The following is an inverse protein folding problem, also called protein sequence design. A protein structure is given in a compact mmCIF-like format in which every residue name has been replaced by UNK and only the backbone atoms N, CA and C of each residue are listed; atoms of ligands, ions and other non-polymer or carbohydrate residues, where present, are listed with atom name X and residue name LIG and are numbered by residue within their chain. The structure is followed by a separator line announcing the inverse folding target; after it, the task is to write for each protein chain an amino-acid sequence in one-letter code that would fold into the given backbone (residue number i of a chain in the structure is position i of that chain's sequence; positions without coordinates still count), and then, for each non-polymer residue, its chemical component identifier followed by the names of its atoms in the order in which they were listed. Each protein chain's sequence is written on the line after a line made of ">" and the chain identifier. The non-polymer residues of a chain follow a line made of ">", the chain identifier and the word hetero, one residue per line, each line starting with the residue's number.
data_IF_817583907717
#
_entry.id   IF_817583907717
#
_cell.length_a   1.000
_cell.length_b   1.000
_cell.length_c   1.000
_cell.angle_alpha   90.00
_cell.angle_beta   90.00
_cell.angle_gamma   90.00
#
_symmetry.space_group_name_H-M   'P 1'
#
loop_
_entity.id
_entity.type
_entity.pdbx_description
1 polymer ?
#
# COMPACT_ATOMS: atom_id res chain seq x y z
N UNK A 1 -23.18 -15.99 -38.74
CA UNK A 1 -24.65 -16.13 -39.26
C UNK A 1 -25.30 -16.65 -38.30
N UNK A 2 -25.57 -16.71 -36.93
CA UNK A 2 -26.43 -17.67 -36.04
C UNK A 2 -27.35 -17.30 -35.41
N UNK A 3 -28.93 -17.67 -35.93
CA UNK A 3 -29.92 -17.04 -34.99
C UNK A 3 -30.19 -17.70 -33.44
N UNK A 4 -30.78 -16.69 -33.10
CA UNK A 4 -31.78 -16.39 -31.89
C UNK A 4 -32.37 -17.88 -31.42
N UNK A 5 -32.45 -18.65 -30.02
CA UNK A 5 -33.09 -18.94 -29.48
C UNK A 5 -32.82 -19.04 -28.25
N UNK A 6 -33.34 -18.25 -27.02
CA UNK A 6 -34.81 -18.44 -26.12
C UNK A 6 -34.53 -17.82 -24.77
N UNK A 7 -35.50 -16.97 -25.14
CA UNK A 7 -36.36 -16.38 -23.59
C UNK A 7 -37.54 -17.86 -23.48
N UNK A 8 -37.98 -17.62 -22.53
CA UNK A 8 -37.73 -17.23 -20.60
C UNK A 8 -39.01 -18.40 -20.34
N UNK A 9 -38.88 -19.08 -18.66
CA UNK A 9 -39.72 -17.39 -17.93
C UNK A 9 -38.89 -17.74 -16.28
N UNK A 10 -39.19 -16.08 -15.50
CA UNK A 10 -38.95 -16.20 -14.10
C UNK A 10 -39.98 -15.22 -13.90
N UNK A 11 -41.07 -15.34 -13.47
CA UNK A 11 -42.01 -14.63 -13.25
C UNK A 11 -41.86 -14.28 -12.21
N UNK A 12 -41.48 -13.36 -11.30
CA UNK A 12 -42.22 -12.75 -9.81
C UNK A 12 -43.41 -11.77 -9.75
N UNK A 13 -44.44 -11.80 -10.14
CA UNK A 13 -45.73 -11.31 -9.64
C UNK A 13 -45.51 -10.59 -8.25
N UNK A 14 -45.31 -9.59 -8.72
CA UNK A 14 -45.35 -8.20 -7.24
C UNK A 14 -47.02 -8.18 -6.96
N UNK A 15 -47.49 -9.09 -5.33
CA UNK A 15 -48.77 -8.83 -4.89
C UNK A 15 -48.89 -7.10 -4.93
N UNK A 16 -49.72 -6.80 -5.85
CA UNK A 16 -50.44 -5.20 -5.51
C UNK A 16 -51.69 -6.04 -4.91
N UNK A 17 -51.04 -5.71 -2.94
CA UNK A 17 -52.63 -5.98 -2.15
C UNK A 17 -52.66 -3.90 -1.60
N UNK A 18 -53.78 -4.05 -1.16
CA UNK A 18 -54.39 -2.57 -1.11
C UNK A 18 -54.30 -2.16 0.00
N UNK A 19 -53.20 -2.29 0.85
CA UNK A 19 -53.15 -1.69 1.86
C UNK A 19 -51.63 -0.97 2.18
N UNK A 20 -51.17 -0.03 1.93
CA UNK A 20 -50.55 0.56 2.20
C UNK A 20 -50.08 0.99 3.49
N UNK A 21 -48.56 0.23 4.36
CA UNK A 21 -48.28 0.41 5.69
C UNK A 21 -48.93 -0.18 6.72
N UNK A 22 -48.83 -1.70 6.47
CA UNK A 22 -48.28 -2.34 8.14
C UNK A 22 -47.59 -2.34 8.90
N UNK A 23 -47.44 -1.98 10.04
CA UNK A 23 -46.64 -0.85 10.65
C UNK A 23 -46.61 -1.81 11.19
N UNK A 24 -46.93 -2.98 12.19
CA UNK A 24 -46.34 -4.40 12.85
C UNK A 24 -45.75 -5.25 11.92
N UNK A 25 -45.91 -5.47 10.35
CA UNK A 25 -45.18 -6.23 9.81
C UNK A 25 -43.61 -5.79 9.57
N UNK A 26 -43.54 -4.45 9.60
CA UNK A 26 -41.88 -3.90 9.15
C UNK A 26 -41.85 -3.72 10.49
N UNK A 27 -41.93 -4.08 11.62
CA UNK A 27 -41.35 -3.76 13.23
C UNK A 27 -40.68 -5.28 13.17
N UNK A 28 -41.23 -6.33 12.80
CA UNK A 28 -41.55 -7.92 12.72
C UNK A 28 -40.01 -7.76 11.55
N UNK A 29 -40.32 -7.62 10.92
CA UNK A 29 -38.81 -7.44 9.69
C UNK A 29 -37.66 -6.98 9.97
N UNK A 30 -37.97 -6.41 10.78
CA UNK A 30 -36.68 -5.02 11.10
C UNK A 30 -36.59 -5.98 12.49
N UNK A 31 -36.87 -6.36 13.34
CA UNK A 31 -36.84 -7.11 14.68
C UNK A 31 -36.13 -8.40 14.00
N UNK A 32 -36.36 -9.00 13.25
CA UNK A 32 -35.97 -10.39 12.85
C UNK A 32 -34.60 -10.19 11.93
N UNK A 33 -34.41 -9.30 11.26
CA UNK A 33 -33.03 -8.79 10.52
C UNK A 33 -32.29 -8.48 11.67
N UNK A 34 -32.64 -7.80 12.39
CA UNK A 34 -31.87 -7.42 13.95
C UNK A 34 -30.94 -8.47 14.55
N UNK A 35 -32.50 -9.44 14.59
CA UNK A 35 -31.80 -10.69 15.52
C UNK A 35 -30.90 -11.38 14.84
N UNK A 36 -31.05 -11.63 13.53
CA UNK A 36 -30.17 -12.04 12.75
C UNK A 36 -28.65 -11.70 12.07
N UNK A 37 -28.94 -10.65 12.72
CA UNK A 37 -27.23 -10.43 12.79
C UNK A 37 -26.45 -9.89 13.80
N UNK A 38 -27.62 -10.09 14.97
CA UNK A 38 -27.10 -9.94 16.29
C UNK A 38 -26.13 -11.59 16.08
N UNK A 39 -27.50 -12.24 15.72
CA UNK A 39 -26.98 -14.06 15.77
C UNK A 39 -25.88 -14.10 15.18
N UNK A 40 -25.76 -13.69 13.71
CA UNK A 40 -24.41 -13.86 13.37
C UNK A 40 -23.20 -13.42 13.67
N UNK A 41 -23.09 -11.85 14.39
CA UNK A 41 -22.41 -11.23 15.07
C UNK A 41 -22.25 -11.97 16.60
N UNK A 42 -22.69 -12.95 16.92
CA UNK A 42 -22.81 -13.39 18.49
C UNK A 42 -22.00 -14.97 17.90
N UNK A 43 -22.32 -15.66 16.87
CA UNK A 43 -21.92 -16.78 16.23
C UNK A 43 -20.52 -16.34 15.76
N UNK A 44 -20.16 -15.21 15.19
CA UNK A 44 -18.29 -14.81 14.56
C UNK A 44 -17.67 -14.97 15.89
N UNK A 45 -18.11 -14.40 16.93
CA UNK A 45 -17.70 -13.39 18.34
C UNK A 45 -17.39 -15.08 19.17
N UNK A 46 -18.14 -16.12 18.89
CA UNK A 46 -17.39 -17.31 19.70
C UNK A 46 -16.72 -18.15 18.98
N UNK A 47 -15.55 -17.79 16.96
CA UNK A 47 -15.13 -18.43 16.86
C UNK A 47 -13.90 -17.43 17.06
N UNK A 48 -13.90 -15.99 17.22
CA UNK A 48 -13.32 -15.16 17.83
C UNK A 48 -12.43 -14.89 19.24
N UNK A 49 -13.08 -15.94 20.17
CA UNK A 49 -12.77 -15.85 21.51
C UNK A 49 -11.51 -16.22 21.67
N UNK A 50 -10.71 -17.26 20.58
CA UNK A 50 -9.80 -18.45 20.93
C UNK A 50 -8.60 -17.46 20.20
N UNK A 51 -8.86 -16.81 19.62
CA UNK A 51 -7.43 -15.55 18.75
C UNK A 51 -7.60 -14.68 18.80
N UNK A 52 -7.99 -14.21 20.22
CA UNK A 52 -8.10 -13.06 20.45
C UNK A 52 -6.47 -12.35 21.35
N UNK A 53 -6.25 -13.30 21.24
CA UNK A 53 -4.32 -12.79 22.18
C UNK A 53 -3.36 -13.68 21.00
N UNK A 54 -3.92 -14.12 19.59
CA UNK A 54 -2.93 -14.53 18.98
C UNK A 54 -2.65 -13.13 18.03
N UNK A 55 -1.65 -12.39 18.34
CA UNK A 55 -0.66 -11.18 17.87
C UNK A 55 -0.06 -11.81 16.50
N UNK A 56 -0.83 -11.97 15.45
CA UNK A 56 -0.74 -12.33 14.28
C UNK A 56 0.69 -11.39 13.75
N UNK A 57 1.61 -11.98 13.94
CA UNK A 57 3.49 -11.44 13.91
C UNK A 57 3.36 -10.19 12.94
N UNK A 58 3.30 -8.96 13.06
CA UNK A 58 3.69 -7.86 12.07
C UNK A 58 5.17 -8.13 11.61
N UNK A 59 5.51 -9.18 10.85
CA UNK A 59 6.85 -8.62 10.40
C UNK A 59 7.69 -7.69 9.90
N UNK A 60 7.90 -7.01 11.18
CA UNK A 60 9.29 -5.73 10.95
C UNK A 60 8.78 -4.82 10.71
N UNK A 61 7.87 -3.93 10.12
CA UNK A 61 7.63 -2.79 9.59
C UNK A 61 6.79 -1.81 10.47
N UNK A 62 7.44 -1.34 11.35
CA UNK A 62 6.69 -0.19 12.47
C UNK A 62 7.98 0.69 12.16
N UNK A 63 6.87 2.15 11.95
CA UNK A 63 7.43 3.66 12.13
C UNK A 63 5.79 4.75 12.07
N UNK A 64 4.81 4.14 11.16
CA UNK A 64 3.92 4.82 11.24
C UNK A 64 2.38 3.61 10.96
N UNK A 65 1.96 4.22 12.15
CA UNK A 65 0.15 4.10 12.20
C UNK A 65 -0.25 4.90 11.30
N UNK A 66 -1.37 3.80 10.23
CA UNK A 66 -2.14 5.15 9.58
C UNK A 66 -2.58 6.21 9.77
N UNK A 67 -1.44 7.62 9.58
CA UNK A 67 -1.71 8.69 10.26
C UNK A 67 -3.16 9.58 10.06
N UNK A 68 -3.66 9.14 8.90
CA UNK A 68 -5.33 9.38 8.09
C UNK A 68 -6.25 9.43 9.22
N UNK A 69 -6.03 9.04 10.03
CA UNK A 69 -7.34 8.78 11.11
C UNK A 69 -6.91 9.85 12.12
N UNK A 70 -5.48 10.21 12.13
CA UNK A 70 -5.37 11.38 12.99
C UNK A 70 -5.98 12.57 12.48
N UNK A 71 -5.66 12.52 10.98
CA UNK A 71 -6.14 13.67 9.70
C UNK A 71 -8.03 13.76 9.80
N UNK A 72 -8.28 12.80 10.13
CA UNK A 72 -9.69 12.85 10.23
C UNK A 72 -9.85 13.24 11.64
N UNK A 73 -9.81 12.62 12.86
CA UNK A 73 -10.38 12.84 14.20
C UNK A 73 -10.11 14.21 14.18
N UNK A 74 -8.81 14.80 14.13
CA UNK A 74 -8.44 16.35 14.03
C UNK A 74 -9.54 17.31 13.34
N UNK A 75 -9.60 17.19 11.84
CA UNK A 75 -10.62 17.58 11.26
C UNK A 75 -12.53 17.91 12.05
N UNK A 76 -12.26 16.57 12.73
CA UNK A 76 -13.54 16.33 13.76
C UNK A 76 -13.69 17.79 14.56
N UNK A 77 -12.85 18.01 15.52
CA UNK A 77 -12.58 18.33 16.52
C UNK A 77 -12.94 19.64 16.44
N UNK A 78 -12.33 20.45 14.63
CA UNK A 78 -11.78 21.50 14.29
C UNK A 78 -13.42 22.47 13.87
N UNK A 79 -13.76 21.36 13.47
CA UNK A 79 -15.01 21.30 12.85
C UNK A 79 -16.30 21.66 14.36
N UNK A 80 -16.01 20.87 15.20
CA UNK A 80 -16.53 21.42 16.47
C UNK A 80 -16.68 22.51 17.21
N UNK A 81 -14.87 22.84 17.18
CA UNK A 81 -14.13 23.91 17.91
C UNK A 81 -15.10 25.42 17.50
N UNK A 82 -15.24 25.32 15.73
CA UNK A 82 -15.47 26.41 15.39
C UNK A 82 -17.10 27.09 15.56
N UNK A 83 -17.82 26.25 16.27
CA UNK A 83 -19.29 26.89 15.96
C UNK A 83 -19.26 27.11 17.76
N UNK A 84 -18.18 27.02 18.71
CA UNK A 84 -18.02 27.26 20.29
C UNK A 84 -17.33 28.40 20.01
N UNK A 85 -16.82 29.24 18.80
CA UNK A 85 -16.25 30.77 19.44
C UNK A 85 -17.43 32.18 19.60
N UNK A 86 -16.85 32.26 21.06
CA UNK A 86 -17.19 33.40 21.69
C UNK A 86 -16.72 34.65 20.66
N UNK A 87 -17.62 35.62 20.46
CA UNK A 87 -17.39 37.06 20.17
C UNK A 87 -16.32 37.84 20.78
N UNK A 88 -14.98 38.14 19.78
CA UNK A 88 -14.23 38.99 20.98
C UNK A 88 -13.22 38.18 22.15
N UNK A 89 -12.84 37.17 22.27
CA UNK A 89 -11.93 36.44 22.68
C UNK A 89 -10.95 36.31 21.52
N UNK A 90 -9.20 36.85 21.46
CA UNK A 90 -8.34 36.34 21.48
C UNK A 90 -7.98 34.55 21.27
N UNK A 91 -8.58 33.96 22.21
CA UNK A 91 -8.03 32.54 22.70
C UNK A 91 -8.86 31.82 21.97
N UNK A 92 -8.30 31.77 19.95
CA UNK A 92 -8.58 30.29 19.67
C UNK A 92 -7.25 29.57 19.43
N UNK A 93 -6.48 28.85 20.15
CA UNK A 93 -5.84 28.12 19.64
C UNK A 93 -6.18 26.51 19.59
N UNK A 94 -7.16 25.97 19.48
CA UNK A 94 -7.79 25.21 19.41
C UNK A 94 -7.59 24.81 17.96
N UNK A 95 -8.64 25.60 16.83
CA UNK A 95 -9.02 24.93 15.83
C UNK A 95 -7.58 25.39 15.01
N UNK A 96 -6.28 25.97 15.09
CA UNK A 96 -5.45 25.93 14.96
C UNK A 96 -4.53 24.54 15.06
N UNK A 97 -4.93 24.71 16.11
CA UNK A 97 -3.75 23.92 17.46
C UNK A 97 -3.71 22.06 16.90
N UNK A 98 -5.25 22.32 16.24
CA UNK A 98 -5.73 20.63 16.19
C UNK A 98 -6.08 20.82 14.63
N UNK A 99 -6.89 21.55 13.85
CA UNK A 99 -6.77 21.66 12.37
C UNK A 99 -5.41 22.24 11.52
N UNK A 100 -4.88 22.86 12.04
CA UNK A 100 -3.77 23.47 11.10
C UNK A 100 -2.23 22.62 10.83
N UNK A 101 -1.53 22.83 11.80
CA UNK A 101 -0.36 21.98 12.40
C UNK A 101 -0.07 20.41 11.86
N UNK A 102 -1.26 19.56 12.51
CA UNK A 102 -1.58 18.35 12.56
C UNK A 102 -1.88 17.78 10.91
N UNK A 103 -2.73 18.78 10.76
CA UNK A 103 -3.16 18.08 9.49
C UNK A 103 -1.64 18.42 7.86
N UNK A 104 -1.05 19.66 8.44
CA UNK A 104 -0.16 19.93 7.61
C UNK A 104 1.13 18.92 7.70
N UNK A 105 1.18 17.99 8.86
CA UNK A 105 2.27 16.95 9.50
C UNK A 105 1.83 15.58 9.00
N UNK A 106 -0.13 15.28 9.03
CA UNK A 106 -0.38 14.04 8.09
C UNK A 106 -0.60 14.17 6.57
N UNK A 107 -0.73 15.61 5.78
CA UNK A 107 -0.41 15.98 4.66
C UNK A 107 1.03 15.02 3.72
N UNK A 108 2.34 16.22 4.78
CA UNK A 108 3.74 15.77 4.69
C UNK A 108 3.95 13.76 4.48
N UNK A 109 3.77 13.47 5.29
CA UNK A 109 3.60 12.18 5.95
C UNK A 109 2.71 10.95 4.49
N UNK A 110 1.44 11.43 4.35
CA UNK A 110 0.98 11.04 2.82
C UNK A 110 1.11 11.29 1.73
N UNK A 111 2.14 12.43 1.62
CA UNK A 111 3.11 12.63 0.52
C UNK A 111 4.37 11.98 0.70
N UNK A 112 4.77 11.55 1.42
CA UNK A 112 5.58 10.77 1.73
C UNK A 112 5.50 9.50 1.20
N UNK A 113 4.45 8.96 1.58
CA UNK A 113 4.18 7.42 0.90
C UNK A 113 3.49 7.64 -0.60
N UNK A 114 3.56 8.54 -1.62
CA UNK A 114 3.25 8.39 -2.66
C UNK A 114 1.61 8.69 -2.71
N UNK A 115 1.17 8.97 -1.51
CA UNK A 115 -0.82 9.33 -1.40
C UNK A 115 -0.76 10.68 -1.41
N UNK A 116 -0.36 10.88 -3.25
CA UNK A 116 -0.79 12.45 -3.62
C UNK A 116 -2.25 12.91 -3.30
N UNK A 117 -3.21 12.44 -3.81
CA UNK A 117 -4.21 13.03 -3.57
C UNK A 117 -4.97 13.27 -2.13
N UNK A 118 -4.54 12.14 -0.85
CA UNK A 118 -4.84 12.52 0.73
C UNK A 118 -3.95 13.69 1.11
N UNK A 119 -2.25 13.46 0.95
CA UNK A 119 -1.61 14.82 1.03
C UNK A 119 -2.38 16.42 1.12
N UNK A 120 -2.60 16.19 -0.95
CA UNK A 120 -3.58 17.38 -1.63
C UNK A 120 -4.74 17.91 -0.78
N UNK A 121 -5.86 16.58 -0.28
CA UNK A 121 -6.80 17.26 0.62
C UNK A 121 -6.33 17.17 2.03
N UNK A 122 -5.94 16.93 2.81
CA UNK A 122 -5.28 17.54 4.25
C UNK A 122 -4.68 18.40 4.09
N UNK A 123 -3.59 19.11 3.24
CA UNK A 123 -2.95 20.30 3.60
C UNK A 123 -3.96 21.23 2.80
N UNK A 124 -5.25 21.17 2.33
CA UNK A 124 -6.41 21.95 2.07
C UNK A 124 -7.26 22.61 2.94
N UNK A 125 -7.42 21.17 3.31
CA UNK A 125 -7.99 21.20 4.82
C UNK A 125 -7.07 22.06 6.03
N UNK A 126 -5.72 22.01 6.18
CA UNK A 126 -4.72 22.46 7.00
C UNK A 126 -5.27 23.89 6.63
N UNK A 127 -4.99 24.60 5.53
CA UNK A 127 -4.95 25.31 5.04
C UNK A 127 -6.41 26.39 5.22
N UNK A 128 -7.55 25.84 5.12
CA UNK A 128 -8.86 26.50 5.87
C UNK A 128 -8.70 26.44 7.16
N UNK A 129 -8.41 25.57 8.05
CA UNK A 129 -8.50 25.68 9.88
C UNK A 129 -7.55 26.91 9.94
N UNK A 130 -6.30 26.97 9.13
CA UNK A 130 -5.31 28.28 9.40
C UNK A 130 -5.51 29.37 9.47
N UNK A 131 -6.16 29.56 8.43
CA UNK A 131 -6.58 31.04 6.87
C UNK A 131 -7.93 31.35 8.19
N UNK A 132 -9.38 30.57 8.49
CA UNK A 132 -10.34 30.55 8.37
C UNK A 132 -10.59 30.30 10.09
N UNK A 133 -9.86 29.81 10.77
CA UNK A 133 -9.72 29.81 12.36
C UNK A 133 -9.66 31.32 12.65
N UNK A 134 -8.17 31.20 11.92
CA UNK A 134 -7.69 32.82 12.50
C UNK A 134 -8.44 34.05 12.39
N UNK A 135 -9.32 33.98 11.05
CA UNK A 135 -10.37 34.56 10.82
C UNK A 135 -11.63 35.71 10.97
N UNK A 136 -11.84 33.79 12.05
CA UNK A 136 -13.04 34.28 12.81
C UNK A 136 -12.83 34.42 14.31
N UNK A 137 -11.71 33.89 14.65
CA UNK A 137 -11.04 34.22 16.34
C UNK A 137 -10.81 35.89 16.67
N UNK A 138 -9.94 36.42 15.57
CA UNK A 138 -9.92 37.59 15.61
C UNK A 138 -11.07 38.81 14.96
N UNK A 139 -12.37 38.37 14.77
CA UNK A 139 -13.49 38.94 14.54
C UNK A 139 -12.99 39.80 13.22
N UNK A 140 -12.47 39.79 12.80
CA UNK A 140 -12.00 40.47 11.19
C UNK A 140 -13.42 40.77 10.29
N UNK A 141 -13.86 39.48 10.01
CA UNK A 141 -15.32 39.46 9.49
C UNK A 141 -16.41 40.59 9.47
N UNK A 142 -16.28 41.18 11.23
CA UNK A 142 -17.48 41.86 11.48
C UNK A 142 -17.47 43.37 11.29
N UNK A 143 -15.78 43.77 10.10
CA UNK A 143 -15.19 45.05 10.73
C UNK A 143 -15.24 45.66 9.23
N UNK A 144 -15.33 45.40 8.08
CA UNK A 144 -15.02 45.05 6.36
C UNK A 144 -15.19 44.03 6.23
N UNK A 145 -16.25 44.59 4.93
CA UNK A 145 -16.50 43.67 3.41
C UNK A 145 -15.25 43.51 2.36
N UNK A 146 -14.14 42.65 3.26
CA UNK A 146 -12.95 42.63 2.60
C UNK A 146 -13.39 41.41 1.52
N UNK A 147 -12.87 42.30 -0.06
CA UNK A 147 -12.86 41.29 -0.94
C UNK A 147 -11.99 40.39 -1.53
N UNK A 148 -11.19 40.67 -0.67
CA UNK A 148 -9.84 39.78 0.06
C UNK A 148 -10.33 38.53 0.05
N UNK A 149 -11.61 38.67 1.31
CA UNK A 149 -12.02 37.46 2.04
C UNK A 149 -13.11 36.33 0.84
N UNK A 150 -13.73 36.94 0.68
CA UNK A 150 -14.73 36.80 -0.73
C UNK A 150 -13.40 35.84 -1.83
N UNK A 151 -12.67 36.64 -2.25
CA UNK A 151 -11.45 35.88 -3.03
C UNK A 151 -10.82 34.62 -2.57
N UNK A 152 -10.55 34.85 -1.34
CA UNK A 152 -10.07 33.77 -0.56
C UNK A 152 -10.78 32.38 -1.13
N UNK A 153 -12.05 32.65 -0.24
CA UNK A 153 -13.38 31.39 -0.41
C UNK A 153 -13.33 30.68 -2.05
N UNK A 154 -13.42 31.53 -2.68
CA UNK A 154 -13.53 31.16 -4.07
C UNK A 154 -12.67 30.75 -4.62
N UNK A 155 -11.13 31.13 -4.04
CA UNK A 155 -10.23 29.98 -4.29
C UNK A 155 -9.86 28.70 -4.11
N UNK A 156 -10.79 28.66 -2.85
CA UNK A 156 -10.69 27.11 -2.04
C UNK A 156 -12.15 26.38 -2.24
N UNK A 157 -13.04 26.74 -3.09
CA UNK A 157 -13.87 26.34 -3.87
C UNK A 157 -13.52 25.94 -4.97
N UNK A 158 -12.74 26.38 -5.76
CA UNK A 158 -11.86 26.00 -6.71
C UNK A 158 -11.49 24.65 -7.02
N UNK A 159 -10.50 24.73 -5.55
CA UNK A 159 -9.50 24.12 -5.27
C UNK A 159 -10.09 22.38 -4.94
N UNK A 160 -11.51 22.74 -3.84
CA UNK A 160 -12.49 21.67 -3.77
C UNK A 160 -13.07 21.13 -4.81
N UNK A 161 -13.53 21.73 -5.78
CA UNK A 161 -14.12 20.96 -7.21
C UNK A 161 -12.83 20.26 -7.97
N UNK A 162 -12.07 20.66 -7.83
CA UNK A 162 -10.73 20.05 -8.14
C UNK A 162 -10.48 18.63 -7.45
N UNK A 163 -10.44 18.65 -6.06
CA UNK A 163 -10.45 17.66 -5.26
C UNK A 163 -11.95 16.35 -5.42
N UNK A 164 -12.91 17.19 -5.78
CA UNK A 164 -14.10 16.70 -5.84
C UNK A 164 -14.37 15.08 -6.86
N UNK A 165 -13.55 16.14 -8.23
CA UNK A 165 -13.49 15.24 -9.66
C UNK A 165 -12.48 14.25 -8.42
N UNK A 166 -11.27 14.64 -8.24
CA UNK A 166 -10.37 13.08 -7.98
C UNK A 166 -11.07 12.25 -6.96
N UNK A 167 -11.67 12.98 -6.21
CA UNK A 167 -12.28 12.06 -4.86
C UNK A 167 -13.32 11.49 -5.78
N UNK A 168 -14.35 10.88 -6.56
CA UNK A 168 -15.05 10.02 -7.30
C UNK A 168 -14.19 8.44 -7.87
N UNK A 169 -12.62 9.29 -7.79
CA UNK A 169 -11.87 7.52 -8.02
C UNK A 169 -11.36 7.03 -7.25
N UNK A 170 -11.36 7.43 -5.64
CA UNK A 170 -10.82 7.53 -4.57
C UNK A 170 -12.07 6.22 -3.92
N UNK A 171 -12.86 7.45 -3.26
CA UNK A 171 -13.77 5.95 -2.41
C UNK A 171 -15.37 6.95 -2.50
N UNK A 172 -16.10 7.12 -1.86
CA UNK A 172 -17.44 7.25 -1.45
C UNK A 172 -17.58 8.56 -0.48
N UNK A 173 -16.69 8.04 0.25
CA UNK A 173 -16.46 8.89 1.75
C UNK A 173 -15.55 9.55 1.72
N UNK A 174 -14.81 9.61 0.48
CA UNK A 174 -13.87 10.96 0.52
C UNK A 174 -14.72 11.87 -0.70
N UNK A 175 -15.90 11.43 -1.46
CA UNK A 175 -16.53 12.41 -2.17
C UNK A 175 -17.58 13.20 -1.04
N UNK A 176 -18.17 12.53 0.17
CA UNK A 176 -18.91 13.19 0.56
C UNK A 176 -18.10 14.26 1.42
N UNK A 177 -16.85 13.85 2.28
CA UNK A 177 -16.54 14.52 2.83
C UNK A 177 -15.58 15.81 1.91
N UNK A 178 -15.25 16.35 1.00
CA UNK A 178 -15.02 16.99 -0.21
C UNK A 178 -16.31 17.75 -0.39
N UNK A 179 -17.41 17.29 -0.68
CA UNK A 179 -18.87 17.98 -0.71
C UNK A 179 -19.29 18.74 0.65
N UNK A 180 -18.75 18.45 1.83
CA UNK A 180 -18.90 18.84 3.24
C UNK A 180 -18.03 20.13 2.82
N UNK A 181 -16.80 19.94 2.61
CA UNK A 181 -15.93 21.14 2.87
C UNK A 181 -16.14 21.90 1.75
N UNK A 182 -16.78 21.73 1.19
CA UNK A 182 -17.21 22.87 -0.33
C UNK A 182 -18.19 23.47 0.38
N UNK A 183 -19.50 22.91 0.75
CA UNK A 183 -20.26 23.44 1.26
C UNK A 183 -19.92 24.46 2.79
N UNK A 184 -19.18 23.78 3.30
CA UNK A 184 -18.76 24.81 4.81
C UNK A 184 -18.03 25.90 3.83
N UNK A 185 -17.02 26.19 3.19
CA UNK A 185 -16.90 27.40 2.33
C UNK A 185 -17.45 28.22 1.93
N UNK A 186 -18.44 28.07 1.30
CA UNK A 186 -19.60 28.44 0.84
C UNK A 186 -20.40 29.22 2.01
N UNK A 187 -20.56 28.15 2.97
CA UNK A 187 -21.26 29.30 4.02
C UNK A 187 -20.49 30.46 4.51
N UNK A 188 -19.03 29.94 4.67
CA UNK A 188 -17.78 31.04 5.16
C UNK A 188 -17.94 32.50 3.98
N UNK A 189 -17.97 32.19 2.60
CA UNK A 189 -18.20 32.83 1.57
C UNK A 189 -19.58 33.88 1.78
N UNK A 190 -20.62 33.13 2.42
CA UNK A 190 -21.71 33.74 2.65
C UNK A 190 -21.99 34.40 3.76
N UNK A 191 -21.15 34.13 4.92
CA UNK A 191 -21.22 35.10 5.79
C UNK A 191 -20.28 35.74 5.59
N UNK A 192 -19.33 36.38 4.81
CA UNK A 192 -18.26 37.46 4.16
C UNK A 192 -19.31 38.22 3.52
N UNK A 193 -20.31 37.67 2.98
CA UNK A 193 -21.48 38.76 2.08
C UNK A 193 -22.37 39.27 3.06
N UNK A 194 -22.75 38.85 4.26
CA UNK A 194 -23.39 39.19 5.06
C UNK A 194 -24.56 39.31 4.87
N UNK A 195 -24.76 37.73 4.28
CA UNK A 195 -26.38 37.26 4.46
C UNK A 195 -26.93 36.92 5.63
N UNK A 196 -28.32 36.92 5.61
CA UNK A 196 -29.20 36.94 7.13
C UNK A 196 -29.18 35.60 7.22
N UNK A 197 -29.27 35.03 8.39
CA UNK A 197 -29.64 33.83 8.89
C UNK A 197 -28.74 32.27 8.58
N UNK A 198 -27.49 32.90 8.05
CA UNK A 198 -26.62 31.73 7.58
C UNK A 198 -26.00 31.25 9.07
N UNK A 199 -26.26 31.72 10.01
CA UNK A 199 -25.25 30.94 11.20
C UNK A 199 -26.02 29.29 11.89
N UNK A 200 -27.35 29.30 11.13
CA UNK A 200 -28.12 27.45 11.31
C UNK A 200 -27.52 26.93 10.38
N UNK A 201 -27.45 27.76 8.65
CA UNK A 201 -26.39 26.62 8.25
C UNK A 201 -25.21 26.80 8.14
N UNK A 202 -24.19 26.99 9.32
CA UNK A 202 -23.02 26.85 9.80
C UNK A 202 -22.98 25.69 10.38
N UNK A 203 -23.87 25.80 11.40
CA UNK A 203 -24.23 24.49 12.59
C UNK A 203 -24.50 23.46 11.88
N UNK A 204 -25.24 23.26 10.94
CA UNK A 204 -26.17 22.34 10.18
C UNK A 204 -24.69 21.20 9.22
N UNK A 205 -23.99 22.42 8.45
CA UNK A 205 -23.01 21.62 7.82
C UNK A 205 -21.81 21.34 8.32
N UNK A 206 -21.36 21.81 9.65
CA UNK A 206 -20.28 21.55 10.23
C UNK A 206 -20.40 20.34 10.95
N UNK A 207 -21.47 19.78 11.95
CA UNK A 207 -22.15 19.03 12.54
C UNK A 207 -22.41 17.59 11.45
N UNK A 208 -22.38 18.06 10.43
CA UNK A 208 -22.43 16.99 9.21
C UNK A 208 -21.36 16.43 8.66
N UNK A 209 -20.04 17.49 8.46
CA UNK A 209 -18.86 17.38 8.73
C UNK A 209 -18.15 16.46 9.55
N UNK A 210 -18.30 16.89 11.09
CA UNK A 210 -18.04 16.51 11.75
C UNK A 210 -18.13 14.99 12.12
N UNK A 211 -19.26 14.37 11.85
CA UNK A 211 -20.03 13.25 11.52
C UNK A 211 -19.04 12.33 10.48
N UNK A 212 -18.71 12.85 9.54
CA UNK A 212 -18.43 12.10 8.56
C UNK A 212 -16.77 11.82 8.65
N UNK A 213 -16.19 12.62 9.48
CA UNK A 213 -14.75 13.11 9.71
C UNK A 213 -14.65 11.78 10.51
N UNK A 214 -16.00 11.55 11.35
CA UNK A 214 -15.95 10.48 12.54
C UNK A 214 -16.20 9.19 11.89
N UNK A 215 -17.08 9.00 11.08
CA UNK A 215 -17.17 8.13 10.19
C UNK A 215 -15.83 7.28 9.81
N UNK A 216 -15.44 8.27 9.23
CA UNK A 216 -13.87 8.02 8.24
C UNK A 216 -13.07 7.81 9.47
N UNK A 217 -12.60 8.05 10.58
CA UNK A 217 -12.16 7.80 11.29
C UNK A 217 -12.20 6.39 12.20
N UNK A 218 -12.96 5.85 12.10
CA UNK A 218 -13.94 4.60 12.59
C UNK A 218 -13.82 4.26 11.71
N UNK A 219 -13.72 4.22 10.58
CA UNK A 219 -13.36 3.01 9.50
C UNK A 219 -11.64 2.87 9.50
N UNK A 220 -10.83 3.98 9.74
CA UNK A 220 -9.28 3.93 9.40
C UNK A 220 -8.44 3.39 10.91
N UNK A 221 -9.70 3.53 11.89
CA UNK A 221 -9.02 3.05 13.37
C UNK A 221 -9.44 1.60 13.11
N UNK A 222 -10.70 0.85 12.70
CA UNK A 222 -11.06 -0.54 12.64
C UNK A 222 -10.42 -1.39 11.86
N UNK A 223 -9.77 -0.35 10.04
CA UNK A 223 -8.97 -1.42 9.46
C UNK A 223 -7.46 -1.01 9.72
N UNK A 224 -7.32 -0.68 10.62
CA UNK A 224 -5.70 -0.62 11.68
C UNK A 224 -5.98 -1.50 12.41
N UNK A 225 -6.52 -1.92 13.04
CA UNK A 225 -6.89 -2.81 14.77
C UNK A 225 -7.19 -4.21 14.00
N UNK A 226 -7.58 -4.47 12.90
CA UNK A 226 -8.12 -5.96 12.42
C UNK A 226 -7.83 -6.09 11.28
N UNK A 227 -6.84 -4.81 10.64
CA UNK A 227 -6.00 -5.65 8.93
C UNK A 227 -7.36 -5.69 7.78
N UNK A 228 -8.55 -5.92 7.95
CA UNK A 228 -9.50 -5.63 7.45
C UNK A 228 -10.85 -4.35 7.42
N UNK A 229 -10.94 -4.18 6.33
CA UNK A 229 -12.10 -2.84 5.82
C UNK A 229 -13.43 -3.14 6.52
N UNK A 230 -13.77 -3.06 7.80
CA UNK A 230 -15.00 -3.80 8.54
C UNK A 230 -16.01 -2.62 8.10
N UNK A 231 -15.68 -1.13 8.50
CA UNK A 231 -16.28 -0.61 7.63
C UNK A 231 -16.75 0.33 6.46
N UNK A 232 -17.77 -0.03 5.61
CA UNK A 232 -17.65 0.35 4.58
C UNK A 232 -17.01 1.64 4.03
N UNK A 233 -16.37 1.80 3.28
CA UNK A 233 -15.81 3.54 3.05
C UNK A 233 -16.34 3.81 1.80
N UNK A 234 -17.03 2.78 1.15
CA UNK A 234 -17.71 2.84 -0.58
C UNK A 234 -16.69 2.85 -1.47
N UNK A 235 -16.98 2.22 -3.07
CA UNK A 235 -16.46 1.94 -3.43
C UNK A 235 -16.43 3.41 -4.81
N UNK A 236 -15.17 3.52 -5.39
CA UNK A 236 -15.07 4.60 -6.48
C UNK A 236 -16.23 4.55 -7.30
N UNK A 237 -16.36 5.99 -7.52
CA UNK A 237 -17.97 6.21 -8.20
C UNK A 237 -17.34 6.07 -9.89
N UNK A 238 -15.88 6.68 -10.25
CA UNK A 238 -15.57 6.80 -11.46
C UNK A 238 -14.63 5.18 -11.34
N UNK A 239 -14.60 4.40 -12.05
CA UNK A 239 -13.13 3.01 -12.48
C UNK A 239 -12.97 3.50 -13.57
N UNK A 240 -11.71 4.44 -12.87
CA UNK A 240 -10.79 4.39 -14.04
C UNK A 240 -9.79 3.38 -14.60
N UNK A 241 -10.89 2.67 -15.60
CA UNK A 241 -10.23 1.07 -15.52
C UNK A 241 -8.94 1.10 -16.73
N UNK A 242 -7.77 1.72 -16.62
CA UNK A 242 -6.65 1.73 -17.12
C UNK A 242 -5.90 0.73 -17.15
N UNK A 243 -6.07 -0.09 -15.56
CA UNK A 243 -5.23 -1.35 -15.63
C UNK A 243 -5.89 -2.55 -15.10
N UNK A 244 -7.77 -2.22 -15.76
CA UNK A 244 -8.31 -3.84 -15.20
C UNK A 244 -9.31 -4.69 -15.99
N UNK A 245 -8.95 -4.18 -17.28
CA UNK A 245 -9.54 -5.14 -18.88
C UNK A 245 -8.10 -6.27 -18.90
N UNK A 246 -8.33 -7.49 -18.15
CA UNK A 246 -8.60 -8.62 -19.15
C UNK A 246 -8.50 -9.62 -17.79
N UNK A 247 -9.13 -10.90 -18.21
CA UNK A 247 -10.01 -11.76 -17.53
C UNK A 247 -8.66 -12.23 -16.30
N UNK A 248 -6.89 -12.38 -16.93
CA UNK A 248 -6.34 -12.80 -15.32
C UNK A 248 -5.57 -12.38 -14.85
N UNK A 249 -6.50 -12.38 -13.53
CA UNK A 249 -5.88 -11.14 -12.74
C UNK A 249 -4.73 -11.61 -12.22
N UNK A 250 -3.67 -10.60 -11.85
CA UNK A 250 -2.86 -10.86 -10.82
C UNK A 250 -3.64 -10.63 -9.46
N UNK A 251 -2.82 -11.50 -8.65
CA UNK A 251 -3.60 -11.49 -7.34
C UNK A 251 -2.76 -10.16 -6.50
N UNK A 252 -3.59 -9.33 -5.48
CA UNK A 252 -2.85 -8.28 -5.30
C UNK A 252 -3.07 -9.31 -3.15
N UNK A 253 -1.70 -8.96 -3.07
CA UNK A 253 -1.15 -9.06 -1.06
C UNK A 253 -0.79 -8.20 -0.49
N UNK A 254 -1.32 -7.53 0.57
CA UNK A 254 -0.32 -6.90 1.18
C UNK A 254 0.31 -7.31 1.79
N UNK A 255 1.73 -6.77 2.00
CA UNK A 255 3.09 -7.58 2.28
C UNK A 255 2.92 -7.56 3.99
N UNK A 256 2.45 -6.30 4.76
CA UNK A 256 2.23 -6.37 6.09
C UNK A 256 1.66 -7.45 6.86
N UNK A 257 0.80 -8.16 6.31
CA UNK A 257 -0.19 -9.27 6.59
C UNK A 257 0.98 -10.79 6.45
N UNK A 258 1.09 -12.04 7.45
CA UNK A 258 1.10 -12.79 6.70
C UNK A 258 0.76 -13.68 5.85
N UNK A 259 -0.79 -13.69 6.20
CA UNK A 259 -1.71 -13.62 5.39
C UNK A 259 -1.19 -13.84 3.48
N UNK A 260 -1.01 -12.53 3.61
CA UNK A 260 -0.90 -11.85 1.99
C UNK A 260 0.46 -13.19 1.71
N UNK A 261 1.60 -13.03 2.30
CA UNK A 261 2.97 -13.54 2.13
C UNK A 261 2.68 -14.99 1.82
N UNK A 262 1.57 -15.46 2.39
CA UNK A 262 1.07 -17.08 2.60
C UNK A 262 0.75 -17.25 1.04
N UNK A 263 -0.37 -16.37 0.60
CA UNK A 263 -0.88 -16.64 -0.89
C UNK A 263 -0.20 -16.33 -1.90
N UNK A 264 0.93 -15.27 -1.96
CA UNK A 264 2.18 -15.27 -2.75
C UNK A 264 2.97 -16.23 -2.60
N UNK A 265 3.79 -17.04 -1.50
CA UNK A 265 3.91 -18.41 -1.18
C UNK A 265 3.25 -19.64 -2.23
N UNK A 266 1.86 -19.27 -1.87
CA UNK A 266 1.09 -20.71 -2.82
C UNK A 266 1.02 -20.28 -4.16
N UNK A 267 1.16 -19.39 -4.70
CA UNK A 267 1.36 -19.01 -5.76
C UNK A 267 2.15 -19.10 -6.45
N UNK A 268 3.72 -19.15 -6.00
CA UNK A 268 5.18 -19.19 -6.51
C UNK A 268 5.54 -20.97 -6.16
N UNK A 269 4.41 -21.89 -5.42
CA UNK A 269 4.49 -23.05 -5.01
C UNK A 269 3.75 -24.01 -6.04
N UNK A 270 2.93 -23.29 -6.61
CA UNK A 270 2.02 -23.47 -8.20
C UNK A 270 2.60 -23.16 -8.80
N UNK A 271 4.05 -22.68 -9.65
CA UNK A 271 4.73 -22.70 -10.40
C UNK A 271 3.82 -21.54 -11.05
N UNK A 272 3.98 -20.43 -10.51
CA UNK A 272 3.34 -19.08 -10.92
C UNK A 272 4.39 -18.02 -10.54
N UNK A 273 4.43 -16.67 -10.97
CA UNK A 273 5.17 -15.87 -10.97
C UNK A 273 5.17 -14.44 -10.43
N UNK A 274 5.59 -14.08 -9.09
CA UNK A 274 5.06 -13.08 -8.19
C UNK A 274 6.00 -11.43 -8.19
N UNK A 275 5.50 -10.74 -8.30
CA UNK A 275 6.12 -9.27 -8.65
C UNK A 275 6.23 -9.06 -6.62
N UNK A 276 7.54 -8.78 -6.00
CA UNK A 276 7.76 -9.20 -4.80
C UNK A 276 8.67 -8.09 -4.41
N UNK A 277 8.56 -7.14 -2.84
CA UNK A 277 9.69 -6.46 -2.71
C UNK A 277 10.17 -6.76 -2.56
N UNK A 278 11.82 -6.01 -2.02
CA UNK A 278 12.75 -5.78 -0.93
C UNK A 278 13.13 -4.72 -0.37
N UNK A 279 14.09 -4.55 0.24
CA UNK A 279 14.99 -3.30 0.90
C UNK A 279 15.49 -2.48 -0.61
N UNK A 280 15.59 -2.30 -1.75
CA UNK A 280 15.97 -1.62 -2.71
C UNK A 280 14.74 -1.79 -3.83
N UNK A 281 14.26 -2.51 -4.32
CA UNK A 281 13.70 -2.43 -5.67
C UNK A 281 12.55 -3.77 -5.74
N UNK A 282 11.47 -3.43 -6.26
CA UNK A 282 10.44 -4.76 -6.86
C UNK A 282 11.65 -5.59 -7.55
N UNK A 283 11.01 -6.72 -7.07
CA UNK A 283 11.64 -7.77 -8.03
C UNK A 283 10.52 -8.88 -8.87
N UNK A 284 10.83 -9.53 -9.95
CA UNK A 284 10.22 -10.55 -10.38
C UNK A 284 10.41 -12.14 -9.87
N UNK A 285 9.89 -12.89 -9.49
CA UNK A 285 10.45 -13.91 -8.52
C UNK A 285 9.76 -15.07 -9.27
N UNK A 286 10.29 -16.37 -9.63
CA UNK A 286 9.71 -17.78 -9.30
C UNK A 286 10.45 -18.38 -9.01
N UNK A 287 9.97 -19.80 -8.44
CA UNK A 287 10.74 -20.90 -7.44
C UNK A 287 11.47 -21.30 -8.55
N UNK A 288 12.69 -22.11 -7.52
CA UNK A 288 13.93 -22.79 -8.39
C UNK A 288 13.34 -23.93 -9.15
N UNK A 289 12.64 -24.41 -7.91
CA UNK A 289 11.91 -26.19 -8.05
C UNK A 289 10.87 -26.25 -8.93
N UNK A 290 10.38 -25.02 -10.09
CA UNK A 290 9.36 -24.96 -11.13
C UNK A 290 10.23 -24.38 -12.60
N UNK A 291 10.89 -25.16 -13.18
CA UNK A 291 11.62 -24.67 -14.30
C UNK A 291 10.93 -24.03 -15.45
N UNK A 292 9.63 -24.09 -15.59
CA UNK A 292 8.70 -23.58 -16.37
C UNK A 292 8.76 -22.24 -16.20
N UNK A 293 8.27 -21.95 -15.05
CA UNK A 293 7.92 -20.41 -14.33
C UNK A 293 9.53 -19.97 -14.64
N UNK A 294 10.35 -20.30 -14.09
CA UNK A 294 11.82 -20.23 -14.36
C UNK A 294 12.18 -19.03 -15.56
N UNK A 295 11.91 -20.35 -16.28
CA UNK A 295 11.50 -19.54 -18.09
C UNK A 295 10.69 -18.47 -18.13
N UNK A 296 9.82 -18.75 -17.62
CA UNK A 296 8.76 -17.26 -17.80
C UNK A 296 8.93 -16.47 -17.38
N UNK A 297 9.99 -16.12 -16.52
CA UNK A 297 9.94 -14.96 -15.27
C UNK A 297 11.36 -14.45 -16.72
N UNK A 298 12.54 -15.44 -17.39
CA UNK A 298 13.24 -15.21 -18.07
C UNK A 298 12.98 -14.01 -18.82
N UNK A 299 12.23 -14.99 -19.96
CA UNK A 299 11.02 -14.31 -21.03
C UNK A 299 10.21 -13.56 -20.80
N UNK A 300 9.85 -12.56 -19.85
CA UNK A 300 9.61 -11.57 -19.24
C UNK A 300 10.26 -10.06 -20.01
N UNK A 301 11.36 -10.33 -20.19
CA UNK A 301 12.41 -9.37 -20.87
C UNK A 301 12.96 -9.57 -21.98
N UNK A 302 13.18 -8.66 -22.30
CA UNK A 302 13.42 -8.56 -24.43
C UNK A 302 14.51 -8.62 -24.23
N UNK A 303 15.50 -8.25 -23.85
CA UNK A 303 17.58 -8.39 -23.57
C UNK A 303 18.11 -8.99 -22.37
N UNK A 304 17.46 -10.46 -22.04
CA UNK A 304 17.74 -10.88 -21.18
C UNK A 304 19.08 -12.15 -20.95
N UNK A 305 19.64 -11.56 -22.33
CA UNK A 305 20.94 -12.44 -22.20
C UNK A 305 21.87 -11.70 -21.93
N UNK A 306 21.99 -10.12 -21.63
CA UNK A 306 23.23 -9.39 -21.15
C UNK A 306 22.91 -9.49 -19.63
N UNK A 307 21.97 -10.09 -18.81
CA UNK A 307 21.33 -9.33 -17.39
C UNK A 307 21.30 -10.85 -17.02
N UNK A 308 21.88 -12.33 -16.65
CA UNK A 308 21.00 -13.50 -16.10
C UNK A 308 20.43 -13.32 -14.66
N UNK A 309 19.49 -13.91 -14.81
CA UNK A 309 19.21 -13.95 -13.52
C UNK A 309 19.67 -14.32 -12.44
N UNK A 310 19.54 -13.65 -11.05
CA UNK A 310 20.19 -14.22 -9.64
C UNK A 310 19.56 -14.94 -8.80
N UNK A 311 20.01 -15.32 -7.90
CA UNK A 311 19.40 -16.73 -7.01
C UNK A 311 19.24 -16.16 -5.93
N UNK A 312 18.19 -16.30 -5.33
CA UNK A 312 17.81 -15.84 -3.64
C UNK A 312 17.61 -16.64 -2.83
N UNK A 313 17.93 -17.15 -1.45
CA UNK A 313 18.00 -17.72 -0.44
C UNK A 313 17.77 -16.89 0.65
N UNK A 314 16.81 -17.90 1.92
CA UNK A 314 16.92 -17.10 3.35
C UNK A 314 17.53 -17.46 4.05
N UNK A 315 17.94 -18.63 3.82
CA UNK A 315 18.95 -20.07 4.84
C UNK A 315 20.30 -20.32 4.29
N UNK A 316 21.10 -19.81 4.77
CA UNK A 316 22.93 -20.45 4.20
C UNK A 316 22.81 -21.99 3.95
N UNK A 317 21.68 -22.64 4.56
CA UNK A 317 21.75 -24.01 4.50
C UNK A 317 21.59 -24.30 3.45
N UNK A 318 20.48 -23.71 2.63
CA UNK A 318 19.98 -23.96 1.37
C UNK A 318 20.55 -24.38 0.38
N UNK A 319 22.34 -23.66 0.40
CA UNK A 319 23.40 -24.31 -0.37
C UNK A 319 24.90 -25.39 0.22
N UNK A 320 23.95 -25.63 1.18
CA UNK A 320 24.93 -27.08 1.91
C UNK A 320 25.78 -28.13 0.78
N UNK A 321 25.26 -28.07 -0.18
CA UNK A 321 25.09 -29.42 -0.94
C UNK A 321 26.86 -29.18 -2.38
N UNK A 322 26.95 -27.30 -1.71
CA UNK A 322 27.95 -26.95 -2.16
C UNK A 322 28.94 -26.59 -1.37
N UNK A 323 29.37 -27.17 -0.35
CA UNK A 323 29.45 -26.24 0.84
C UNK A 323 31.57 -26.94 0.24
N UNK A 324 31.66 -28.09 -0.30
CA UNK A 324 32.87 -27.95 0.24
C UNK A 324 33.15 -27.70 -1.33
N UNK A 325 32.21 -27.39 -2.11
CA UNK A 325 33.09 -26.42 -3.65
C UNK A 325 33.06 -25.11 -3.54
N UNK A 326 32.86 -24.55 -2.57
CA UNK A 326 32.61 -23.20 -1.85
C UNK A 326 34.01 -23.00 -1.18
N UNK A 327 34.50 -23.89 -0.34
CA UNK A 327 35.55 -23.96 0.75
C UNK A 327 35.15 -23.09 1.80
N UNK A 328 36.01 -23.33 2.66
CA UNK A 328 35.77 -22.50 4.07
C UNK A 328 35.69 -21.27 4.39
N UNK A 329 36.86 -20.43 3.75
CA UNK A 329 36.67 -19.01 3.39
C UNK A 329 35.45 -18.47 2.78
N UNK A 330 34.96 -19.08 1.71
CA UNK A 330 34.27 -18.55 1.39
C UNK A 330 32.62 -18.87 1.68
N UNK A 331 32.72 -19.94 2.49
CA UNK A 331 30.89 -20.12 3.28
C UNK A 331 31.17 -19.69 4.98
N UNK A 332 32.96 -18.94 5.30
CA UNK A 332 32.22 -18.03 6.17
C UNK A 332 32.06 -16.77 6.06
N UNK A 333 32.52 -16.17 4.76
CA UNK A 333 32.27 -14.81 4.26
C UNK A 333 30.63 -14.78 4.33
N UNK A 334 30.32 -15.85 3.36
CA UNK A 334 28.95 -15.84 3.20
C UNK A 334 27.88 -15.46 4.79
N UNK A 335 28.65 -16.23 5.79
CA UNK A 335 28.68 -15.73 6.88
C UNK A 335 28.07 -14.62 7.55
N UNK A 336 29.10 -13.98 7.25
CA UNK A 336 29.16 -12.65 7.91
C UNK A 336 28.68 -11.72 7.13
N UNK A 337 28.40 -11.41 5.85
CA UNK A 337 28.04 -10.48 4.65
C UNK A 337 26.68 -10.82 4.91
N UNK A 338 26.09 -12.07 5.34
CA UNK A 338 24.20 -12.40 5.11
C UNK A 338 23.32 -12.67 6.28
N UNK A 339 22.63 -12.00 6.38
CA UNK A 339 21.54 -11.28 5.04
C UNK A 339 22.13 -9.92 5.17
N UNK A 340 22.09 -9.46 3.49
CA UNK A 340 22.30 -8.13 3.48
C UNK A 340 22.09 -7.60 1.83
N UNK A 341 22.46 -6.30 1.92
CA UNK A 341 22.05 -5.94 0.39
C UNK A 341 23.36 -6.15 -0.38
N UNK A 342 24.17 -7.21 -0.27
CA UNK A 342 25.35 -7.42 -0.92
C UNK A 342 24.86 -9.27 -1.35
N UNK A 343 25.39 -8.64 -3.45
CA UNK A 343 24.99 -10.24 -3.77
C UNK A 343 26.77 -10.85 -3.87
N UNK A 344 27.24 -12.26 -4.02
CA UNK A 344 28.24 -12.69 -3.71
C UNK A 344 27.73 -13.41 -5.21
N UNK A 345 28.51 -13.08 -6.47
CA UNK A 345 28.64 -14.11 -7.17
C UNK A 345 29.77 -15.27 -7.35
N UNK A 346 29.50 -16.51 -7.35
CA UNK A 346 29.96 -17.63 -6.95
C UNK A 346 30.11 -18.22 -7.99
N UNK A 347 30.92 -19.69 -8.12
CA UNK A 347 31.52 -20.72 -9.12
C UNK A 347 30.11 -21.45 -9.76
N UNK A 348 29.80 -21.56 -10.19
CA UNK A 348 28.19 -22.89 -10.91
C UNK A 348 29.10 -24.08 -10.43
N UNK A 349 28.41 -25.35 -10.06
CA UNK A 349 29.00 -26.74 -9.97
C UNK A 349 27.50 -27.60 -9.97
N UNK A 350 27.83 -28.57 -9.63
CA UNK A 350 26.72 -29.64 -9.68
C UNK A 350 25.70 -29.30 -8.35
N UNK A 351 26.06 -28.73 -7.30
CA UNK A 351 25.51 -28.43 -6.32
C UNK A 351 24.41 -27.28 -6.60
N UNK A 352 24.19 -27.13 -8.12
CA UNK A 352 22.76 -26.13 -8.57
C UNK A 352 22.06 -27.14 -8.70
N UNK A 353 22.16 -28.33 -9.18
CA UNK A 353 20.99 -29.50 -9.93
C UNK A 353 20.57 -29.95 -8.49
N UNK A 354 20.91 -30.01 -7.55
CA UNK A 354 20.28 -29.92 -6.11
C UNK A 354 19.16 -29.25 -5.73
N UNK A 355 18.99 -27.89 -6.04
CA UNK A 355 17.73 -26.74 -6.21
C UNK A 355 16.99 -27.16 -6.62
N UNK A 356 16.78 -28.14 -7.57
CA UNK A 356 15.62 -28.78 -8.48
C UNK A 356 15.15 -27.42 -9.94
N UNK A 357 16.58 -26.80 -10.28
CA UNK A 357 16.58 -25.81 -10.97
C UNK A 357 16.54 -26.78 -12.42
N UNK A 358 16.89 -27.85 -12.78
CA UNK A 358 17.08 -28.62 -14.06
C UNK A 358 17.28 -28.33 -15.20
N UNK A 359 16.53 -27.86 -16.76
CA UNK A 359 16.59 -27.24 -17.67
C UNK A 359 16.77 -25.78 -17.51
N UNK A 360 16.29 -25.11 -16.41
CA UNK A 360 16.10 -23.53 -16.08
C UNK A 360 17.74 -23.47 -15.75
N UNK A 361 18.51 -24.23 -15.20
CA UNK A 361 20.08 -23.10 -15.10
C UNK A 361 20.51 -22.64 -15.62
N UNK A 362 20.49 -22.89 -17.53
CA UNK A 362 20.92 -21.97 -18.60
C UNK A 362 20.33 -20.78 -18.24
N UNK A 363 18.97 -19.94 -17.31
CA UNK A 363 18.51 -18.69 -17.08
C UNK A 363 19.00 -17.96 -16.12
N UNK A 364 19.37 -18.84 -15.06
CA UNK A 364 20.02 -18.20 -13.69
C UNK A 364 21.41 -18.24 -14.09
N UNK A 365 22.41 -16.76 -13.74
CA UNK A 365 23.98 -16.78 -13.74
C UNK A 365 24.15 -17.19 -15.03
N UNK A 366 25.45 -17.27 -15.39
CA UNK A 366 26.34 -17.25 -16.64
C UNK A 366 26.41 -18.94 -16.61
N UNK A 367 27.30 -19.49 -17.69
CA UNK A 367 27.83 -20.67 -18.05
C UNK A 367 27.96 -20.84 -16.82
N UNK A 368 29.30 -20.76 -16.36
CA UNK A 368 30.34 -20.74 -14.66
C UNK A 368 29.87 -20.33 -13.41
N UNK A 369 29.00 -19.58 -13.66
CA UNK A 369 28.37 -18.22 -12.37
C UNK A 369 27.34 -17.71 -12.01
N UNK A 370 27.31 -17.60 -10.26
CA UNK A 370 25.49 -17.86 -10.23
C UNK A 370 26.32 -16.16 -9.21
N UNK A 371 25.09 -15.31 -9.51
CA UNK A 371 24.83 -14.09 -8.54
C UNK A 371 23.75 -14.71 -7.27
N UNK A 372 24.17 -14.78 -5.89
CA UNK A 372 23.79 -15.65 -4.77
C UNK A 372 23.36 -14.35 -4.01
N UNK A 373 21.75 -14.20 -3.42
CA UNK A 373 21.90 -13.05 -2.35
C UNK A 373 20.86 -13.35 -1.11
N UNK A 374 21.17 -13.47 -0.04
CA UNK A 374 20.11 -13.57 0.66
C UNK A 374 19.55 -12.57 1.30
N UNK A 375 18.56 -12.07 1.17
CA UNK A 375 18.02 -10.56 1.17
C UNK A 375 17.52 -9.94 2.96
N UNK A 376 17.92 -8.79 3.06
CA UNK A 376 17.65 -8.50 4.65
C UNK A 376 16.81 -7.54 4.61
N UNK A 377 15.30 -8.33 3.99
CA UNK A 377 14.24 -7.77 3.96
C UNK A 377 13.12 -9.20 4.58
N UNK A 378 12.95 -8.92 5.82
CA UNK A 378 12.03 -9.81 6.46
C UNK A 378 10.96 -10.50 5.87
N UNK A 379 9.95 -9.74 4.83
CA UNK A 379 8.87 -10.09 4.26
C UNK A 379 9.19 -11.15 2.79
N UNK A 380 10.41 -10.37 2.43
CA UNK A 380 11.16 -11.44 1.15
C UNK A 380 11.84 -12.77 2.27
N UNK A 381 12.85 -12.68 2.88
CA UNK A 381 13.56 -13.53 3.22
C UNK A 381 12.22 -14.77 3.63
N UNK A 382 11.30 -14.38 4.54
CA UNK A 382 9.79 -15.12 4.98
C UNK A 382 9.06 -15.97 3.92
N UNK A 383 8.78 -15.04 3.16
CA UNK A 383 8.27 -16.38 1.60
C UNK A 383 9.30 -16.97 1.01
N UNK A 384 10.90 -16.40 0.96
CA UNK A 384 11.59 -17.44 0.57
C UNK A 384 11.83 -18.14 1.19
N UNK A 385 11.24 -18.66 2.41
CA UNK A 385 11.21 -19.87 3.52
C UNK A 385 10.67 -20.41 3.13
N UNK A 386 9.00 -19.98 3.17
CA UNK A 386 8.27 -21.16 2.20
C UNK A 386 8.13 -21.29 1.15
N UNK A 387 8.81 -20.94 0.23
CA UNK A 387 8.88 -21.71 -1.04
C UNK A 387 10.11 -22.42 -1.31
N UNK A 388 11.25 -22.21 -0.94
CA UNK A 388 12.01 -22.59 -1.24
C UNK A 388 13.37 -21.37 -1.69
N UNK A 389 13.92 -21.96 -2.20
CA UNK A 389 15.15 -20.77 -3.38
C UNK A 389 14.35 -20.30 -4.54
N UNK A 390 14.61 -19.12 -4.65
CA UNK A 390 13.72 -18.57 -5.96
C UNK A 390 15.31 -17.82 -6.97
N UNK A 391 14.40 -17.84 -8.31
CA UNK A 391 14.95 -16.54 -9.27
C UNK A 391 14.67 -15.69 -9.32
N UNK A 392 15.41 -14.44 -9.84
CA UNK A 392 14.90 -13.20 -9.12
C UNK A 392 15.47 -12.52 -10.43
N UNK A 393 14.59 -11.49 -11.40
CA UNK A 393 14.78 -10.67 -12.25
C UNK A 393 14.74 -9.13 -11.00
N UNK A 394 15.20 -8.12 -11.42
CA UNK A 394 14.48 -6.88 -11.57
C UNK A 394 12.92 -6.60 -12.62
N UNK A 395 11.90 -6.39 -11.45
CA UNK A 395 10.91 -5.99 -12.21
C UNK A 395 10.12 -4.97 -13.06
N UNK A 396 11.22 -4.75 -14.00
CA UNK A 396 11.58 -3.66 -15.38
C UNK A 396 11.62 -4.23 -16.55
N UNK A 397 11.48 -4.23 -17.96
CA UNK A 397 12.45 -4.60 -19.07
C UNK A 397 13.00 -3.71 -18.46
N UNK A 398 13.83 -4.28 -19.88
CA UNK A 398 15.25 -3.97 -20.13
C UNK A 398 15.95 -2.54 -20.84
N UNK A 399 16.44 -2.11 -20.09
CA UNK A 399 16.42 -0.33 -20.37
C UNK A 399 16.07 0.63 -19.85
N UNK A 400 14.69 0.25 -18.64
CA UNK A 400 13.90 1.07 -18.22
C UNK A 400 14.30 1.45 -16.78
N UNK A 401 13.75 1.93 -16.09
CA UNK A 401 14.04 2.17 -15.11
C UNK A 401 13.73 1.39 -13.77
N UNK A 402 14.66 0.83 -12.96
CA UNK A 402 13.97 -0.13 -11.62
C UNK A 402 12.79 0.07 -11.34
N UNK A 403 12.02 -0.84 -10.94
CA UNK A 403 10.53 -0.72 -9.94
C UNK A 403 10.79 -0.04 -9.08
N UNK A 404 10.40 1.06 -8.42
CA UNK A 404 10.34 1.60 -6.77
C UNK A 404 8.94 1.17 -5.88
N UNK A 405 7.81 0.85 -6.78
CA UNK A 405 6.19 0.55 -6.27
C UNK A 405 5.15 -0.70 -6.95
N UNK A 406 5.04 -1.33 -6.37
CA UNK A 406 4.44 -2.41 -6.44
C UNK A 406 3.38 -2.37 -7.88
N UNK A 407 2.80 -1.01 -7.78
CA UNK A 407 1.66 -0.21 -9.08
C UNK A 407 2.77 -0.35 -10.26
N UNK A 408 4.16 -0.15 -10.32
CA UNK A 408 4.73 0.14 -11.79
C UNK A 408 5.72 -1.31 -11.90
N UNK A 409 4.81 -2.42 -11.18
CA UNK A 409 5.50 -4.05 -11.91
C UNK A 409 4.40 -4.45 -12.56
N UNK A 410 3.13 -3.93 -12.65
CA UNK A 410 2.33 -4.40 -13.60
C UNK A 410 1.81 -3.71 -14.42
N UNK A 411 2.24 -2.45 -14.74
CA UNK A 411 2.55 -1.24 -15.70
C UNK A 411 3.53 -1.46 -16.96
N UNK A 412 5.02 -2.08 -16.08
CA UNK A 412 6.07 -2.04 -16.61
C UNK A 412 5.83 -3.81 -17.30
N UNK A 413 5.00 -4.59 -17.01
CA UNK A 413 5.59 -6.20 -17.16
C UNK A 413 4.17 -6.60 -17.73
N UNK A 414 3.19 -5.69 -17.98
CA UNK A 414 1.82 -6.40 -18.07
C UNK A 414 1.27 -7.50 -16.88
N UNK A 415 -0.06 -7.21 -17.29
CA UNK A 415 -0.65 -8.71 -16.27
C UNK A 415 -0.22 -10.01 -16.61
N UNK A 416 -0.16 -10.29 -17.54
CA UNK A 416 -0.31 -11.84 -18.33
C UNK A 416 1.75 -12.18 -17.85
N UNK A 417 2.14 -11.81 -17.17
CA UNK A 417 3.35 -11.95 -17.22
C UNK A 417 3.78 -11.58 -15.36
N UNK A 418 2.99 -12.00 -14.95
CA UNK A 418 2.81 -11.62 -12.72
C UNK A 418 1.46 -11.73 -12.68
N UNK A 419 1.54 -13.37 -11.85
CA UNK A 419 0.65 -14.00 -11.44
C UNK A 419 0.10 -13.48 -10.01
N UNK A 420 0.70 -12.54 -9.56
CA UNK A 420 0.73 -12.18 -8.08
C UNK A 420 1.81 -10.84 -7.38
N UNK A 421 1.23 -10.16 -7.08
CA UNK A 421 2.05 -9.17 -6.26
C UNK A 421 1.67 -8.77 -4.70
N UNK A 422 2.99 -9.06 -4.41
CA UNK A 422 2.87 -8.42 -2.89
C UNK A 422 3.10 -6.90 -2.48
N UNK A 423 2.30 -6.21 -2.04
CA UNK A 423 2.16 -4.46 -2.14
C UNK A 423 2.90 -4.29 -0.93
N UNK A 424 4.21 -4.04 -1.06
CA UNK A 424 4.73 -3.37 0.52
C UNK A 424 4.45 -1.55 0.50
N UNK A 425 4.10 -1.02 -0.99
CA UNK A 425 4.24 0.55 -0.77
C UNK A 425 5.45 0.65 -1.48
N UNK A 426 6.09 1.85 -1.75
CA UNK A 426 6.90 2.57 -1.77
C UNK A 426 8.24 1.49 -1.53
N UNK A 427 9.30 1.63 -2.52
CA UNK A 427 10.51 0.96 -1.44
C UNK A 427 11.44 2.20 -0.99
N UNK A 428 11.85 1.32 0.26
CA UNK A 428 12.52 2.55 0.92
C UNK A 428 13.87 2.96 0.52
N UNK A 429 14.60 2.48 -0.13
CA UNK A 429 16.01 2.94 -0.86
C UNK A 429 16.33 3.33 -2.44
N UNK A 430 16.55 4.12 -2.85
CA UNK A 430 16.86 4.06 -4.81
C UNK A 430 18.20 3.40 -4.95
N UNK A 431 18.96 3.03 -4.40
CA UNK A 431 20.10 2.58 -4.97
C UNK A 431 20.35 0.97 -4.85
N UNK A 432 21.25 0.60 -5.84
CA UNK A 432 21.16 -0.61 -6.44
C UNK A 432 22.11 -1.36 -5.38
N UNK A 433 22.23 -2.85 -5.10
CA UNK A 433 22.71 -3.97 -4.30
C UNK A 433 24.24 -3.76 -4.98
N UNK A 434 25.28 -3.78 -3.94
CA UNK A 434 26.82 -4.39 -4.32
C UNK A 434 26.77 -5.98 -4.77
N UNK A 435 27.53 -5.80 -6.16
CA UNK A 435 27.72 -6.90 -6.37
C UNK A 435 29.03 -7.61 -6.40
N UNK A 436 29.70 -8.84 -5.74
CA UNK A 436 30.98 -9.16 -5.64
C UNK A 436 30.86 -10.38 -6.31
N UNK A 437 32.62 -10.52 -7.03
CA UNK A 437 32.92 -11.37 -8.18
C UNK A 437 34.20 -12.33 -6.46
N UNK A 438 33.51 -13.38 -6.32
CA UNK A 438 34.06 -14.53 -4.98
C UNK A 438 34.54 -15.94 -6.40
N UNK A 439 34.79 -15.58 -7.19
CA UNK A 439 35.14 -16.64 -8.26
C UNK A 439 36.54 -17.33 -7.78
N UNK A 440 37.49 -16.26 -7.57
CA UNK A 440 38.98 -16.33 -6.99
C UNK A 440 39.31 -16.16 -5.64
N UNK A 441 38.06 -16.00 -4.57
CA UNK A 441 38.65 -16.34 -3.23
C UNK A 441 39.45 -16.86 -2.32
N UNK A 442 40.01 -17.78 -3.20
CA UNK A 442 40.94 -18.72 -2.96
C UNK A 442 42.36 -18.50 -3.05
N UNK A 443 42.47 -17.61 -3.83
CA UNK A 443 43.66 -16.67 -4.23
C UNK A 443 43.69 -15.54 -3.32
N UNK A 444 42.73 -15.19 -2.66
CA UNK A 444 42.95 -13.64 -1.69
C UNK A 444 42.51 -12.80 -2.47
N UNK A 445 41.59 -13.48 -3.86
CA UNK A 445 40.82 -11.70 -4.53
C UNK A 445 39.83 -11.55 -4.61
N UNK A 446 39.14 -10.58 -4.42
CA UNK A 446 37.68 -10.24 -4.51
C UNK A 446 37.51 -9.18 -5.73
N UNK A 447 36.78 -9.31 -7.07
CA UNK A 447 36.40 -8.57 -7.94
C UNK A 447 34.75 -7.87 -7.17
N UNK A 448 34.74 -7.08 -8.05
CA UNK A 448 33.38 -6.12 -8.10
C UNK A 448 33.06 -6.05 -9.39
N UNK A 449 31.54 -6.47 -9.78
CA UNK A 449 30.67 -6.23 -10.92
C UNK A 449 30.11 -4.69 -11.11
N UNK A 450 29.78 -4.77 -9.48
CA UNK A 450 28.29 -3.38 -9.28
C UNK A 450 29.27 -2.68 -7.71
N UNK A 451 29.34 -1.16 -7.41
CA UNK A 451 29.40 -0.79 -5.91
C UNK A 451 27.92 -0.44 -5.73
N UNK A 452 27.06 -0.76 -5.06
CA UNK A 452 25.81 -0.45 -4.62
C UNK A 452 25.87 0.57 -2.88
N UNK A 453 24.46 0.08 -2.37
CA UNK A 453 24.66 1.08 -1.26
C UNK A 453 25.54 0.57 -0.26
N UNK A 454 26.68 -0.58 -0.24
CA UNK A 454 27.80 -1.36 0.46
C UNK A 454 28.68 -0.72 -0.27
N UNK A 455 29.37 0.48 0.77
CA UNK A 455 30.64 0.63 -0.13
C UNK A 455 31.98 -0.40 -0.01
N UNK A 456 32.66 -0.54 -1.55
CA UNK A 456 33.76 -1.17 -1.70
C UNK A 456 34.84 -1.87 0.06
N UNK A 457 35.15 -0.65 0.56
CA UNK A 457 35.82 -0.72 2.00
C UNK A 457 35.09 -1.61 2.85
N UNK A 458 33.64 -2.16 2.85
CA UNK A 458 32.88 -2.50 3.83
C UNK A 458 33.04 -4.00 3.65
N UNK A 459 32.64 -4.09 2.31
CA UNK A 459 33.06 -5.63 1.95
C UNK A 459 34.71 -6.08 2.09
N UNK A 460 35.57 -5.44 1.45
CA UNK A 460 36.67 -5.54 2.37
C UNK A 460 37.24 -5.95 3.69
N UNK A 461 36.72 -5.14 4.57
CA UNK A 461 36.97 -5.24 5.82
C UNK A 461 36.42 -6.61 6.07
N UNK A 462 35.27 -6.75 5.78
CA UNK A 462 34.19 -8.26 6.04
C UNK A 462 35.05 -9.73 5.13
N UNK A 463 35.71 -9.29 4.61
CA UNK A 463 36.77 -9.93 3.73
C UNK A 463 37.90 -10.38 4.57
N UNK A 464 38.51 -8.99 5.01
CA UNK A 464 39.78 -9.36 5.88
C UNK A 464 39.81 -9.93 7.60
N UNK A 465 38.24 -9.77 7.91
CA UNK A 465 37.90 -10.10 8.81
C UNK A 465 37.53 -11.77 8.82
N UNK A 466 37.58 -12.09 7.79
CA UNK A 466 37.30 -13.98 8.06
C UNK A 466 38.36 -14.70 7.40
N UNK A 467 39.58 -13.95 6.68
CA UNK A 467 40.58 -14.34 6.74
C UNK A 467 41.57 -14.37 7.54
N UNK A 468 41.92 -13.49 8.89
CA UNK A 468 42.53 -13.62 9.59
C UNK A 468 42.02 -14.70 10.83
#
# INVERSE_FOLDING_TARGET
>A
MAHITRMKPGCKTLPLGSELFETERMKQVIVDKCRLFAGCLYGQLNEVGSTLFSTSHMLGYSKYLELDMVGFAVNAVSALAILWVPKGLVILPWVILFGGIPQFIVGSVSFSRGLTFESCAFFTLGSLWTIWGSVKGLGVLDADHSIAAAAGCIAFIAVGLLLLGLATVISVSWVILIILYILLVVGFLLQTLSVSGIDVYLVVISIAFAVVCIYCFLASVTKSLMGRPLIPTGKPIVQVSYLHSQGDKALWCDARRASGVKHIAEILNNGGICGVPTDVVYILAAALKFPKAVERAYKTKKLAEDRPMSMWISKREQLSAGKEEFGELLWDLMQEVWPSTISLVIKKGPWVQSLGVDFAEKYIGRTDSIAVRMPDNTVTSHLIDQVGPISVSSANPTGEADTTHHLQVLAKLGLKNCDGILCAGPSPENAASTVVDCRQINEGKLGFFRIGIVPKSRVEELFEKVRS
#
